data_IF_016859711378
#
_entry.id   IF_016859711378
#
_cell.length_a   1.000
_cell.length_b   1.000
_cell.length_c   1.000
_cell.angle_alpha   90.00
_cell.angle_beta   90.00
_cell.angle_gamma   90.00
#
_symmetry.space_group_name_H-M   'P 1'
#
loop_
_entity.id
_entity.type
_entity.pdbx_description
1 polymer ?
#
# COMPACT_ATOMS: atom_id res chain seq x y z
N UNK A 1 60.99 21.37 -19.67
CA UNK A 1 60.89 22.33 -18.29
C UNK A 1 59.67 22.69 -18.08
N UNK A 2 59.72 23.17 -16.39
CA UNK A 2 59.27 22.07 -15.37
C UNK A 2 57.75 22.03 -14.87
N UNK A 3 57.02 21.07 -14.31
CA UNK A 3 57.10 21.12 -12.64
C UNK A 3 56.52 20.05 -12.18
N UNK A 4 57.56 19.00 -12.04
CA UNK A 4 57.22 18.11 -10.81
C UNK A 4 57.28 18.51 -10.00
N UNK A 5 56.92 18.71 -8.47
CA UNK A 5 56.74 19.16 -7.15
C UNK A 5 55.77 20.09 -6.72
N UNK A 6 54.39 19.33 -6.00
CA UNK A 6 53.87 19.05 -5.05
C UNK A 6 52.98 18.09 -4.60
N UNK A 7 53.91 16.99 -4.51
CA UNK A 7 53.39 16.04 -3.63
C UNK A 7 53.59 16.69 -2.47
N UNK A 8 52.04 17.62 -2.03
CA UNK A 8 52.16 17.77 -0.05
C UNK A 8 51.76 16.90 0.49
N UNK A 9 51.95 15.36 0.57
CA UNK A 9 52.12 14.87 2.42
C UNK A 9 50.22 14.43 2.60
N UNK A 10 49.72 12.73 2.20
CA UNK A 10 49.77 11.88 3.35
C UNK A 10 49.14 12.10 4.40
N UNK A 11 48.73 11.00 5.59
CA UNK A 11 48.93 9.60 4.97
C UNK A 11 47.30 9.22 4.55
N UNK A 12 47.43 8.11 3.97
CA UNK A 12 46.23 6.72 4.49
C UNK A 12 46.46 6.47 5.80
N UNK A 13 45.29 6.92 6.61
CA UNK A 13 44.82 6.32 8.12
C UNK A 13 43.97 5.52 8.06
N UNK A 14 44.98 3.84 8.20
CA UNK A 14 43.89 3.33 8.51
C UNK A 14 43.02 3.12 9.86
N UNK A 15 42.21 3.80 9.99
CA UNK A 15 41.39 3.80 11.10
C UNK A 15 39.39 3.60 10.31
N UNK A 16 39.32 2.27 9.89
CA UNK A 16 38.27 1.83 10.22
C UNK A 16 37.49 2.40 11.39
N UNK A 17 35.82 2.36 11.43
CA UNK A 17 34.89 2.43 10.35
C UNK A 17 33.71 3.34 10.39
N UNK A 18 32.88 3.26 9.34
CA UNK A 18 31.69 4.13 9.62
C UNK A 18 31.04 4.04 8.22
N UNK A 19 30.98 4.09 7.13
CA UNK A 19 29.83 3.95 5.59
C UNK A 19 28.45 3.89 6.67
N UNK A 20 27.75 4.15 7.54
CA UNK A 20 26.49 3.81 8.07
C UNK A 20 25.73 4.72 9.31
N UNK A 21 26.09 5.98 8.67
CA UNK A 21 25.74 7.38 9.21
C UNK A 21 25.24 8.08 7.82
N UNK A 22 25.30 7.59 7.06
CA UNK A 22 24.10 8.42 6.03
C UNK A 22 23.37 7.44 5.06
N UNK A 23 22.47 6.25 5.33
CA UNK A 23 21.27 5.35 5.26
C UNK A 23 20.33 5.90 6.42
N UNK A 24 20.09 6.64 6.57
CA UNK A 24 19.18 7.90 7.32
C UNK A 24 18.30 9.06 7.09
N UNK A 25 17.16 8.97 6.71
CA UNK A 25 16.54 9.56 6.06
C UNK A 25 16.58 10.02 4.72
N UNK A 26 16.29 9.07 4.00
CA UNK A 26 15.04 9.32 3.17
C UNK A 26 14.23 8.56 2.83
N UNK A 27 13.69 7.39 3.73
CA UNK A 27 12.28 7.02 3.30
C UNK A 27 11.19 8.01 2.78
N UNK A 28 11.49 8.51 2.23
CA UNK A 28 10.77 9.49 1.33
C UNK A 28 9.00 9.10 0.85
N UNK A 29 8.25 8.86 1.91
CA UNK A 29 7.11 8.51 1.67
C UNK A 29 6.85 10.07 0.40
N UNK A 30 7.45 9.22 -1.13
CA UNK A 30 6.86 9.80 -2.05
C UNK A 30 5.28 10.07 -1.60
N UNK A 31 5.19 11.67 -1.61
CA UNK A 31 4.14 12.42 -1.40
C UNK A 31 3.69 12.50 -3.06
N UNK A 32 3.35 10.78 -3.49
CA UNK A 32 2.31 11.02 -4.61
C UNK A 32 1.53 11.81 -4.91
N UNK A 33 2.16 12.65 -6.20
CA UNK A 33 1.30 14.23 -6.37
C UNK A 33 0.58 13.93 -6.89
N UNK A 34 -0.91 14.00 -5.91
CA UNK A 34 -2.27 13.83 -6.38
C UNK A 34 -2.85 15.33 -6.39
N UNK A 35 -2.02 15.88 -6.10
CA UNK A 35 -2.02 17.47 -6.65
C UNK A 35 -1.75 17.49 -8.32
N UNK A 36 -1.55 16.61 -9.30
CA UNK A 36 -1.25 16.71 -10.61
C UNK A 36 -1.96 15.60 -11.68
N UNK A 37 -2.48 15.03 -10.83
CA UNK A 37 -4.00 14.53 -11.60
C UNK A 37 -4.95 15.72 -11.75
N UNK A 38 -4.96 16.20 -12.93
CA UNK A 38 -6.28 16.87 -13.37
C UNK A 38 -7.29 16.74 -12.35
N UNK A 39 -7.64 17.55 -11.24
CA UNK A 39 -8.89 17.15 -10.31
C UNK A 39 -10.27 17.20 -11.11
N UNK A 40 -10.26 17.06 -12.41
CA UNK A 40 -11.48 17.22 -13.50
C UNK A 40 -12.12 16.12 -13.54
N UNK A 41 -12.23 15.37 -13.40
CA UNK A 41 -13.10 13.95 -12.73
C UNK A 41 -13.94 14.40 -11.43
N UNK A 42 -15.33 14.63 -11.44
CA UNK A 42 -15.91 14.57 -10.20
C UNK A 42 -15.88 13.21 -9.14
N UNK A 43 -15.77 13.53 -7.77
CA UNK A 43 -15.99 12.38 -6.84
C UNK A 43 -16.61 11.74 -7.27
N UNK A 44 -17.86 11.66 -7.77
CA UNK A 44 -18.43 10.45 -8.51
C UNK A 44 -18.13 9.99 -10.01
N UNK A 45 -17.47 10.14 -10.18
CA UNK A 45 -17.00 9.33 -11.89
C UNK A 45 -15.71 8.51 -11.24
N UNK A 46 -14.99 9.01 -10.00
CA UNK A 46 -13.97 8.20 -9.03
C UNK A 46 -14.85 7.13 -8.20
N UNK A 47 -15.70 7.35 -7.37
CA UNK A 47 -16.53 6.55 -7.34
C UNK A 47 -17.17 5.33 -8.07
N UNK A 48 -17.40 5.97 -9.46
CA UNK A 48 -18.44 5.03 -10.40
C UNK A 48 -17.20 3.96 -11.27
N UNK A 49 -16.12 4.87 -11.48
CA UNK A 49 -14.43 4.23 -11.96
C UNK A 49 -14.43 2.59 -10.54
N UNK A 50 -14.52 3.00 -9.34
CA UNK A 50 -14.15 2.11 -8.45
C UNK A 50 -14.96 1.23 -8.51
N UNK A 51 -16.42 1.53 -8.38
CA UNK A 51 -17.30 0.21 -8.84
C UNK A 51 -17.15 -0.41 -9.94
N UNK A 52 -17.29 0.54 -10.99
CA UNK A 52 -17.07 -0.41 -12.41
C UNK A 52 -15.85 -1.62 -12.45
N UNK A 53 -14.91 -0.96 -11.69
CA UNK A 53 -13.41 -2.14 -11.96
C UNK A 53 -13.63 -3.41 -10.62
N UNK A 54 -14.31 -2.87 -9.96
CA UNK A 54 -14.83 -4.11 -8.98
C UNK A 54 -15.87 -5.18 -9.25
N UNK A 55 -17.04 -4.56 -9.70
CA UNK A 55 -18.25 -5.51 -10.68
C UNK A 55 -17.45 -6.00 -11.61
N UNK A 56 -16.95 -5.73 -12.58
CA UNK A 56 -15.84 -6.02 -13.71
C UNK A 56 -16.33 -7.13 -14.58
N UNK A 57 -15.03 -7.45 -15.50
CA UNK A 57 -15.52 -8.73 -16.33
C UNK A 57 -15.14 -10.08 -14.91
N UNK A 58 -14.95 -9.89 -14.00
CA UNK A 58 -14.72 -10.92 -12.96
C UNK A 58 -15.95 -11.51 -12.44
N UNK A 59 -16.60 -10.71 -12.25
CA UNK A 59 -18.10 -11.34 -11.84
C UNK A 59 -18.60 -12.25 -13.15
N UNK A 60 -18.62 -11.68 -14.07
CA UNK A 60 -19.54 -12.45 -15.42
C UNK A 60 -18.71 -13.67 -15.73
N UNK A 61 -17.09 -13.26 -15.95
CA UNK A 61 -17.06 -14.82 -16.14
C UNK A 61 -17.13 -15.93 -15.24
N UNK A 62 -17.13 -15.24 -13.73
CA UNK A 62 -16.64 -15.78 -12.59
C UNK A 62 -18.14 -16.64 -12.74
N UNK A 63 -19.54 -15.89 -12.25
CA UNK A 63 -20.47 -16.57 -12.31
C UNK A 63 -21.13 -17.33 -13.32
N UNK A 64 -20.95 -17.33 -14.85
CA UNK A 64 -21.24 -17.76 -16.01
C UNK A 64 -20.81 -18.86 -16.14
N UNK A 65 -19.29 -19.09 -15.47
CA UNK A 65 -18.67 -20.53 -15.52
C UNK A 65 -19.43 -21.62 -14.27
N UNK A 66 -19.35 -20.69 -12.83
CA UNK A 66 -20.41 -21.43 -12.15
C UNK A 66 -21.36 -21.89 -11.84
N UNK A 67 -22.47 -20.69 -12.66
CA UNK A 67 -23.93 -21.01 -13.24
C UNK A 67 -23.79 -22.21 -13.77
N UNK A 68 -23.34 -22.73 -14.76
CA UNK A 68 -23.07 -23.81 -15.78
C UNK A 68 -22.89 -24.71 -15.29
N UNK A 69 -22.08 -25.09 -14.26
CA UNK A 69 -21.29 -26.23 -13.16
C UNK A 69 -22.47 -26.43 -11.95
N UNK A 70 -22.31 -25.83 -11.55
CA UNK A 70 -23.03 -25.43 -10.13
C UNK A 70 -24.63 -25.12 -9.48
N UNK A 71 -25.37 -24.71 -10.76
CA UNK A 71 -26.49 -24.47 -10.81
C UNK A 71 -26.98 -23.43 -9.87
N UNK A 72 -28.13 -22.76 -9.92
CA UNK A 72 -28.35 -21.31 -9.42
C UNK A 72 -28.57 -20.99 -8.18
N UNK A 73 -28.85 -22.25 -7.54
CA UNK A 73 -28.51 -22.28 -5.76
C UNK A 73 -27.53 -22.71 -5.00
N UNK A 74 -26.66 -22.82 -5.92
CA UNK A 74 -25.35 -23.01 -5.20
C UNK A 74 -24.46 -21.46 -5.41
N UNK A 75 -25.14 -21.27 -6.20
CA UNK A 75 -24.10 -19.77 -6.74
C UNK A 75 -24.70 -18.51 -6.13
N UNK A 76 -25.87 -18.86 -5.10
CA UNK A 76 -26.68 -17.92 -4.15
C UNK A 76 -25.72 -18.17 -3.17
N UNK A 77 -25.81 -19.19 -2.59
CA UNK A 77 -25.62 -19.73 -1.67
C UNK A 77 -23.93 -19.33 -1.16
N UNK A 78 -22.77 -19.42 -2.32
CA UNK A 78 -21.94 -19.50 -2.04
C UNK A 78 -21.00 -17.46 -2.40
N UNK A 79 -22.35 -16.74 -2.67
CA UNK A 79 -22.26 -15.24 -2.82
C UNK A 79 -22.60 -14.87 -1.62
N UNK A 80 -23.60 -15.34 -1.27
CA UNK A 80 -24.28 -14.82 0.62
C UNK A 80 -23.38 -15.37 1.60
N UNK A 81 -22.61 -16.15 1.29
CA UNK A 81 -21.22 -17.06 2.34
C UNK A 81 -19.76 -15.88 2.41
N UNK A 82 -19.64 -16.09 1.26
CA UNK A 82 -18.72 -15.25 0.96
C UNK A 82 -18.67 -13.41 1.02
N UNK A 83 -19.68 -13.16 0.84
CA UNK A 83 -20.27 -11.59 1.11
C UNK A 83 -20.36 -11.24 2.48
N UNK A 84 -20.74 -12.23 3.57
CA UNK A 84 -21.40 -12.15 4.72
C UNK A 84 -19.93 -12.29 5.30
N UNK A 85 -18.93 -13.24 5.10
CA UNK A 85 -17.45 -13.25 5.75
C UNK A 85 -17.00 -12.09 5.18
N UNK A 86 -16.70 -10.96 4.11
CA UNK A 86 -16.19 -9.57 3.92
C UNK A 86 -17.03 -8.52 4.41
N UNK A 87 -18.66 -8.95 4.58
CA UNK A 87 -19.26 -7.87 5.51
C UNK A 87 -18.75 -7.84 6.87
N UNK A 88 -18.51 -8.84 7.84
CA UNK A 88 -18.39 -8.67 9.14
C UNK A 88 -16.92 -8.21 8.92
N UNK A 89 -15.92 -8.85 8.01
CA UNK A 89 -14.04 -8.27 7.89
C UNK A 89 -14.32 -6.83 7.99
N UNK A 90 -15.46 -6.20 6.55
CA UNK A 90 -15.48 -4.69 7.02
C UNK A 90 -15.91 -4.09 7.57
N UNK A 91 -17.06 -4.45 8.25
CA UNK A 91 -17.67 -3.89 9.70
C UNK A 91 -16.52 -3.55 10.88
N UNK A 92 -16.01 -4.95 10.89
CA UNK A 92 -14.28 -5.28 11.67
C UNK A 92 -13.97 -3.61 11.59
N UNK A 93 -13.25 -3.95 10.44
CA UNK A 93 -12.55 -2.68 9.93
C UNK A 93 -12.56 -1.14 9.76
N UNK A 94 -13.94 -1.16 10.08
CA UNK A 94 -14.73 0.20 10.00
C UNK A 94 -15.08 0.47 11.51
N UNK A 95 -14.87 0.09 12.28
CA UNK A 95 -14.80 0.07 14.03
C UNK A 95 -13.65 0.47 14.41
N UNK A 96 -12.43 -0.16 13.60
CA UNK A 96 -10.85 0.09 14.28
C UNK A 96 -10.37 1.60 13.29
N UNK A 97 -10.56 1.95 12.18
CA UNK A 97 -11.00 2.95 11.99
C UNK A 97 -11.46 4.19 12.31
N UNK A 98 -12.39 3.84 12.55
CA UNK A 98 -13.43 4.92 13.82
C UNK A 98 -12.63 4.92 15.03
N UNK A 99 -12.27 4.20 15.61
CA UNK A 99 -11.32 4.45 16.87
C UNK A 99 -9.88 4.97 16.74
N UNK A 100 -9.47 4.82 15.52
CA UNK A 100 -7.61 5.71 15.10
C UNK A 100 -8.25 6.12 13.75
N UNK A 101 -8.73 7.31 13.69
CA UNK A 101 -8.40 7.61 11.64
C UNK A 101 -6.94 8.34 11.83
N UNK A 102 -6.66 7.31 11.58
CA UNK A 102 -4.86 7.40 11.05
C UNK A 102 -4.97 7.82 9.23
N UNK A 103 -4.80 8.75 8.81
CA UNK A 103 -4.67 8.60 6.99
C UNK A 103 -3.85 8.02 7.00
N UNK A 104 -3.87 7.21 6.25
CA UNK A 104 -3.01 5.47 6.10
C UNK A 104 -3.96 4.64 5.66
N UNK A 105 -2.98 3.89 4.06
CA UNK A 105 -3.41 3.03 3.73
C UNK A 105 -4.08 1.65 5.00
N UNK A 106 -4.90 0.66 4.63
CA UNK A 106 -4.51 -0.37 5.60
C UNK A 106 -3.34 -0.93 6.24
N UNK A 107 -2.34 -1.36 5.54
CA UNK A 107 -0.91 -1.57 5.87
C UNK A 107 -0.07 -0.25 6.52
N UNK A 108 -0.64 0.91 6.81
CA UNK A 108 -0.14 1.54 7.93
C UNK A 108 -0.82 0.94 9.55
N UNK A 109 -2.08 0.65 9.39
CA UNK A 109 -2.77 0.26 10.77
C UNK A 109 -1.66 -0.92 11.20
N UNK A 110 -0.89 -2.08 10.70
CA UNK A 110 -0.36 -3.46 11.03
C UNK A 110 0.97 -2.24 11.45
N UNK A 111 1.44 -1.75 10.55
CA UNK A 111 2.80 -1.14 10.47
C UNK A 111 2.97 -0.25 11.61
N UNK A 112 2.01 0.38 12.50
CA UNK A 112 2.30 1.39 13.58
C UNK A 112 1.88 0.28 15.00
N UNK A 113 1.29 -0.79 14.92
CA UNK A 113 0.80 -1.95 15.71
C UNK A 113 2.05 -2.57 16.34
N UNK A 114 2.73 -3.33 15.34
CA UNK A 114 4.09 -3.56 15.48
C UNK A 114 5.38 -2.73 15.81
N UNK A 115 5.48 -1.37 15.53
CA UNK A 115 6.32 -0.49 16.07
C UNK A 115 6.05 -0.44 17.24
N UNK A 116 4.94 0.16 17.98
CA UNK A 116 4.67 -0.13 19.50
C UNK A 116 5.12 -1.17 19.83
N UNK A 117 5.31 -2.74 19.97
CA UNK A 117 5.69 -3.28 20.68
C UNK A 117 7.18 -3.33 20.66
N UNK A 118 7.67 -2.51 19.93
CA UNK A 118 9.52 -2.87 20.21
C UNK A 118 9.73 -1.69 20.81
N UNK A 119 8.95 -1.01 21.30
CA UNK A 119 9.36 0.24 22.63
C UNK A 119 9.01 -0.11 23.79
N UNK A 120 8.59 -1.16 24.51
CA UNK A 120 8.56 -1.49 25.42
C UNK A 120 9.24 -2.56 26.23
#
# INVERSE_FOLDING_TARGET
MPDFDAEKQAPLDATTPRAFSNLSHHAQIDNVNADRLARKLSPRQVQMIAIGGTIGTGLYLGTGRALATGGPASMLLAYTICGAIVFVTMLSLGEMVAFIPVTGSFCTFAGIRIDMELLG
#
